data_IF_119811314780
#
_entry.id   IF_119811314780
#
_cell.length_a   1.000
_cell.length_b   1.000
_cell.length_c   1.000
_cell.angle_alpha   90.00
_cell.angle_beta   90.00
_cell.angle_gamma   90.00
#
_symmetry.space_group_name_H-M   'P 1'
#
loop_
_entity.id
_entity.type
_entity.pdbx_description
1 polymer ?
#
# COMPACT_ATOMS: atom_id res chain seq x y z
N UNK A 1 -4.32 -19.60 20.99
CA UNK A 1 -2.81 -19.96 20.14
C UNK A 1 -3.31 -19.82 18.57
N UNK A 2 -2.61 -19.28 17.67
CA UNK A 2 -2.68 -19.71 16.16
C UNK A 2 -3.22 -18.30 15.61
N UNK A 3 -3.30 -17.18 16.74
CA UNK A 3 -3.73 -15.56 15.94
C UNK A 3 -2.70 -14.98 16.16
N UNK A 4 -2.02 -14.16 14.91
CA UNK A 4 -1.13 -12.62 15.15
C UNK A 4 -1.79 -12.07 16.23
N UNK A 5 -0.78 -11.87 17.22
CA UNK A 5 -0.62 -11.16 18.23
C UNK A 5 0.11 -10.26 18.28
N UNK A 6 1.28 -10.37 17.45
CA UNK A 6 2.34 -9.62 17.49
C UNK A 6 3.28 -9.11 16.22
N UNK A 7 3.41 -7.89 15.72
CA UNK A 7 3.77 -7.40 14.41
C UNK A 7 5.14 -6.85 14.81
N UNK A 8 5.97 -7.48 13.81
CA UNK A 8 7.85 -7.02 13.82
C UNK A 8 8.06 -7.01 12.39
N UNK A 9 8.49 -5.33 12.25
CA UNK A 9 8.53 -5.37 10.56
C UNK A 9 10.21 -5.24 10.49
N UNK A 10 10.83 -5.22 9.31
CA UNK A 10 12.68 -5.81 9.39
C UNK A 10 12.75 -4.99 7.86
N UNK A 11 13.81 -4.93 7.34
CA UNK A 11 14.42 -4.43 6.49
C UNK A 11 14.59 -2.85 6.51
N UNK A 12 15.87 -2.23 7.14
CA UNK A 12 15.62 -1.14 7.40
C UNK A 12 16.78 -0.33 5.93
N UNK A 13 16.86 -0.84 5.25
CA UNK A 13 17.27 -0.01 3.46
C UNK A 13 16.38 0.20 3.07
N UNK A 14 15.08 0.49 3.26
CA UNK A 14 14.06 1.11 2.74
C UNK A 14 13.03 2.00 3.15
N UNK A 15 13.95 2.64 4.80
CA UNK A 15 12.71 3.50 5.16
C UNK A 15 13.13 4.87 4.07
N UNK A 16 11.32 5.52 4.18
CA UNK A 16 11.53 6.92 4.03
C UNK A 16 10.69 7.69 4.65
N UNK A 17 11.05 9.25 4.77
CA UNK A 17 10.44 9.79 5.15
C UNK A 17 9.56 11.11 4.75
N UNK A 18 7.80 10.92 4.78
CA UNK A 18 7.51 12.52 4.72
C UNK A 18 8.11 13.53 4.39
N UNK A 19 8.34 14.32 3.26
CA UNK A 19 8.16 15.66 3.02
C UNK A 19 7.79 16.27 4.04
N UNK A 20 6.63 16.35 4.37
CA UNK A 20 6.00 17.18 5.24
C UNK A 20 6.25 17.06 6.58
N UNK A 21 7.72 16.25 6.82
CA UNK A 21 7.81 15.97 7.97
C UNK A 21 9.08 16.30 8.34
N UNK A 22 9.68 16.94 7.70
CA UNK A 22 11.02 17.52 7.29
C UNK A 22 11.16 17.89 8.54
N UNK A 23 10.52 19.32 8.94
CA UNK A 23 10.91 20.24 10.39
C UNK A 23 10.91 19.14 11.41
N UNK A 24 10.04 18.41 11.81
CA UNK A 24 9.99 17.80 12.83
C UNK A 24 10.64 16.71 13.19
N UNK A 25 10.81 15.59 12.15
CA UNK A 25 12.03 15.30 12.05
C UNK A 25 13.63 15.89 12.17
N UNK A 26 13.85 16.71 11.63
CA UNK A 26 14.99 17.44 12.21
C UNK A 26 15.14 17.91 13.49
N UNK A 27 14.19 18.40 13.78
CA UNK A 27 14.00 19.04 15.26
C UNK A 27 14.49 18.01 16.23
N UNK A 28 14.27 15.99 15.99
CA UNK A 28 14.65 15.17 16.53
C UNK A 28 16.14 14.58 16.44
N UNK A 29 16.44 14.51 14.97
CA UNK A 29 17.90 14.24 14.74
C UNK A 29 18.34 15.23 13.74
N UNK A 30 19.39 16.65 14.11
CA UNK A 30 19.71 16.92 13.43
C UNK A 30 20.52 16.99 11.88
N UNK A 31 19.85 17.15 11.15
CA UNK A 31 20.81 16.64 9.61
C UNK A 31 20.14 15.35 9.22
N UNK A 32 19.01 14.79 9.93
CA UNK A 32 18.14 13.43 9.42
C UNK A 32 18.26 13.53 8.06
N UNK A 33 18.59 12.25 7.12
CA UNK A 33 18.38 11.99 5.30
C UNK A 33 19.50 13.19 4.52
N UNK A 34 20.44 14.07 5.58
CA UNK A 34 21.24 14.53 4.16
C UNK A 34 22.15 13.17 3.68
N UNK A 35 22.67 12.26 4.55
CA UNK A 35 23.62 11.07 3.80
C UNK A 35 22.73 9.64 3.08
N UNK A 36 21.30 9.83 3.45
CA UNK A 36 20.68 8.79 2.97
C UNK A 36 19.69 9.28 1.99
N UNK A 37 19.42 10.25 1.88
CA UNK A 37 18.47 11.29 0.49
C UNK A 37 17.43 10.36 0.75
N UNK A 38 16.40 10.06 1.46
CA UNK A 38 15.67 9.68 1.84
C UNK A 38 14.08 10.20 1.92
N UNK A 39 14.24 11.56 1.78
CA UNK A 39 12.78 12.14 2.30
C UNK A 39 12.08 11.88 1.00
N UNK A 40 10.72 11.59 0.61
CA UNK A 40 9.78 11.54 -0.07
C UNK A 40 8.73 12.06 -0.35
N UNK A 41 8.21 12.23 -1.63
CA UNK A 41 7.06 13.75 -1.42
C UNK A 41 5.71 12.68 -1.01
N UNK A 42 5.13 12.78 -0.49
CA UNK A 42 4.18 12.68 0.84
C UNK A 42 2.77 11.54 -0.41
N UNK A 43 2.62 12.19 -1.37
CA UNK A 43 1.74 11.17 -2.04
C UNK A 43 2.53 9.49 -3.11
N UNK A 44 4.28 10.15 -3.07
CA UNK A 44 4.83 9.02 -3.33
C UNK A 44 4.77 7.46 -2.20
N UNK A 45 4.89 8.07 -1.05
CA UNK A 45 4.63 7.27 0.10
C UNK A 45 3.69 6.56 -0.10
N UNK A 46 2.43 7.36 -0.05
CA UNK A 46 0.80 6.89 0.32
C UNK A 46 0.84 5.69 -1.25
N UNK A 47 1.19 6.16 -1.97
CA UNK A 47 1.21 4.97 -3.30
C UNK A 47 1.83 4.14 -2.98
N UNK A 48 2.99 3.73 -2.60
CA UNK A 48 4.18 2.93 -1.79
C UNK A 48 3.37 1.89 -1.06
N UNK A 49 2.63 2.44 0.31
CA UNK A 49 2.51 2.11 0.86
C UNK A 49 0.97 1.38 0.37
N UNK A 50 0.20 1.37 -0.52
CA UNK A 50 -0.83 0.63 -0.90
C UNK A 50 -0.55 -0.60 -1.69
N UNK A 51 0.78 -0.60 -2.33
CA UNK A 51 0.97 -1.82 -3.24
C UNK A 51 2.22 -2.42 -1.95
N UNK A 52 2.95 -2.14 -1.21
CA UNK A 52 3.55 -2.70 -0.33
C UNK A 52 2.53 -3.95 1.07
N UNK A 53 1.70 -2.81 1.60
CA UNK A 53 1.10 -3.44 2.56
C UNK A 53 -0.29 -4.47 1.86
N UNK A 54 -0.68 -3.74 0.91
CA UNK A 54 -2.12 -4.30 0.33
C UNK A 54 -1.88 -5.10 -0.69
N UNK A 55 -1.17 -4.68 -1.89
CA UNK A 55 -0.99 -5.49 -3.05
C UNK A 55 -0.38 -6.77 -2.97
N UNK A 56 0.93 -6.46 -2.13
CA UNK A 56 2.21 -7.24 -2.13
C UNK A 56 2.24 -8.25 -0.99
N UNK A 57 0.77 -8.07 -0.14
CA UNK A 57 0.69 -8.69 1.75
C UNK A 57 -0.59 -9.44 1.92
N UNK A 58 -1.29 -8.04 1.80
CA UNK A 58 -2.20 -8.41 2.31
C UNK A 58 -3.58 -9.60 1.44
N UNK A 59 -3.33 -8.96 0.01
CA UNK A 59 -3.90 -9.83 -0.47
C UNK A 59 -3.45 -11.04 -1.03
N UNK A 60 -2.11 -11.09 -0.78
CA UNK A 60 -1.32 -12.33 -0.86
C UNK A 60 -1.95 -13.83 -0.01
N UNK A 61 -2.31 -13.18 1.51
CA UNK A 61 -3.19 -13.46 2.17
C UNK A 61 -4.59 -14.06 2.11
N UNK A 62 -5.69 -13.05 1.48
CA UNK A 62 -6.30 -13.28 1.18
C UNK A 62 -6.70 -14.56 0.27
N UNK A 63 -5.73 -14.32 -0.77
CA UNK A 63 -5.64 -15.28 -1.88
C UNK A 63 -5.14 -17.22 -1.52
N UNK A 64 -4.25 -16.95 -0.30
CA UNK A 64 -3.30 -17.95 0.66
C UNK A 64 -5.21 -18.96 0.68
N UNK A 65 -5.58 -17.75 1.55
CA UNK A 65 -7.06 -18.48 2.02
C UNK A 65 -7.96 -19.17 0.67
N UNK A 66 -8.45 -18.57 -0.19
CA UNK A 66 -9.55 -18.71 -0.77
C UNK A 66 -8.54 -19.69 -2.36
N UNK A 67 -7.45 -19.93 -2.43
CA UNK A 67 -7.03 -21.08 -3.16
C UNK A 67 -6.99 -22.30 -2.10
N UNK A 68 -6.68 -21.74 -1.01
CA UNK A 68 -7.02 -23.24 0.07
C UNK A 68 -8.35 -23.88 0.34
N UNK A 69 -9.73 -22.59 -0.62
CA UNK A 69 -10.98 -23.62 0.23
C UNK A 69 -11.16 -22.80 1.31
N UNK A 70 -10.58 -22.28 2.00
CA UNK A 70 -11.07 -22.17 3.37
C UNK A 70 -11.98 -21.11 3.70
N UNK A 71 -12.17 -19.91 2.88
CA UNK A 71 -13.16 -18.91 3.00
C UNK A 71 -12.71 -18.19 1.26
N UNK A 72 -14.18 -17.70 0.89
CA UNK A 72 -14.76 -17.14 0.01
C UNK A 72 -13.57 -15.90 -0.34
N UNK A 73 -12.50 -15.54 -1.44
CA UNK A 73 -11.80 -13.94 -0.74
C UNK A 73 -12.38 -13.23 -1.17
N UNK A 74 -13.84 -13.10 -1.85
CA UNK A 74 -15.18 -11.38 -1.39
C UNK A 74 -15.65 -11.59 -0.27
N UNK A 75 -15.44 -12.53 0.43
CA UNK A 75 -16.03 -12.09 1.85
C UNK A 75 -14.60 -11.01 2.72
N UNK A 76 -13.66 -11.76 2.47
CA UNK A 76 -12.80 -11.07 2.91
C UNK A 76 -12.23 -10.27 1.90
N UNK A 77 -12.27 -9.77 1.14
CA UNK A 77 -12.16 -8.12 1.18
C UNK A 77 -13.60 -7.29 1.15
N UNK A 78 -14.29 -7.94 1.67
CA UNK A 78 -15.85 -6.96 2.26
C UNK A 78 -15.71 -6.47 3.28
N UNK A 79 -14.59 -7.91 4.28
CA UNK A 79 -14.47 -7.42 5.42
C UNK A 79 -13.54 -6.18 5.95
N UNK A 80 -12.42 -6.61 4.96
CA UNK A 80 -11.21 -5.69 4.85
C UNK A 80 -11.77 -3.92 4.63
N UNK A 81 -12.73 -3.84 3.35
CA UNK A 81 -13.40 -2.60 3.43
C UNK A 81 -14.04 -2.43 4.60
N UNK A 82 -14.77 -3.04 5.75
CA UNK A 82 -15.19 -2.50 6.34
C UNK A 82 -14.26 -2.33 7.98
N UNK A 83 -13.31 -3.10 7.74
CA UNK A 83 -12.32 -2.75 8.55
C UNK A 83 -11.51 -1.30 8.07
N UNK A 84 -11.04 -1.02 6.69
CA UNK A 84 -10.92 0.34 6.55
C UNK A 84 -11.55 1.39 6.72
N UNK A 85 -12.88 1.01 6.19
CA UNK A 85 -14.11 1.90 6.78
C UNK A 85 -14.07 2.52 8.24
N UNK A 86 -13.58 1.76 9.19
CA UNK A 86 -12.98 1.83 11.01
C UNK A 86 -12.30 3.10 11.05
N UNK A 87 -11.61 3.01 10.15
CA UNK A 87 -10.18 4.91 9.55
C UNK A 87 -10.66 5.66 9.16
N UNK A 88 -11.68 5.51 8.63
CA UNK A 88 -11.85 6.96 7.46
C UNK A 88 -11.92 8.70 8.32
N UNK A 89 -11.91 8.58 9.56
CA UNK A 89 -11.51 9.50 10.29
C UNK A 89 -10.25 9.77 10.87
N UNK A 90 -9.29 8.74 10.68
CA UNK A 90 -8.06 8.86 10.50
C UNK A 90 -6.95 9.52 10.17
N UNK A 91 -6.70 10.91 10.61
CA UNK A 91 -6.18 11.91 9.76
C UNK A 91 -4.98 12.16 9.90
N UNK A 92 -3.91 11.84 9.69
CA UNK A 92 -2.54 11.85 9.76
C UNK A 92 -1.87 13.11 8.50
N UNK A 93 -1.69 13.85 8.77
CA UNK A 93 -0.57 15.03 7.88
C UNK A 93 -0.91 14.89 5.91
N UNK A 94 -2.76 14.90 6.23
CA UNK A 94 -3.28 15.22 5.00
C UNK A 94 -2.88 13.60 4.24
N UNK A 95 -2.90 12.60 4.89
CA UNK A 95 -2.52 11.47 3.70
C UNK A 95 -3.89 11.00 2.90
N UNK A 96 -3.43 10.60 1.95
CA UNK A 96 -4.02 10.24 0.39
C UNK A 96 -4.67 8.51 0.64
N UNK A 97 -3.54 7.53 1.55
CA UNK A 97 -3.97 6.44 1.89
C UNK A 97 -5.28 5.66 1.75
N UNK A 98 -6.04 6.28 1.98
CA UNK A 98 -7.51 5.51 2.36
C UNK A 98 -7.96 5.95 0.96
N UNK A 99 -8.09 7.40 0.56
CA UNK A 99 -8.41 7.56 -0.96
C UNK A 99 -8.18 6.83 -1.81
N UNK A 100 -6.85 6.22 -1.84
CA UNK A 100 -6.11 5.22 -2.68
C UNK A 100 -6.83 4.25 -2.76
N UNK A 101 -6.64 3.52 -0.79
CA UNK A 101 -7.55 2.49 -1.15
C UNK A 101 -9.08 1.99 -1.79
N UNK A 102 -9.85 3.43 -1.53
CA UNK A 102 -10.74 3.82 -2.25
C UNK A 102 -11.00 3.91 -3.47
N UNK A 103 -10.06 4.23 -4.17
CA UNK A 103 -9.69 4.37 -5.67
C UNK A 103 -10.38 3.12 -6.58
N UNK A 104 -10.88 3.55 -7.94
CA UNK A 104 -11.46 2.23 -8.77
C UNK A 104 -10.21 1.43 -9.17
N UNK A 105 -8.92 2.38 -9.48
CA UNK A 105 -7.36 1.06 -9.58
C UNK A 105 -6.66 1.41 -8.97
N UNK A 106 -5.87 0.42 -8.88
CA UNK A 106 -4.43 0.40 -7.64
C UNK A 106 -3.25 1.07 -8.80
N UNK A 107 -2.55 1.54 -8.34
CA UNK A 107 -1.16 1.87 -9.43
C UNK A 107 -0.20 0.96 -8.44
N UNK A 108 0.19 -0.02 -9.62
CA UNK A 108 0.88 -0.66 -8.71
C UNK A 108 2.43 -1.25 -9.52
N UNK A 109 3.69 -1.72 -8.78
CA UNK A 109 4.50 -2.23 -9.44
C UNK A 109 4.62 -3.37 -10.12
N UNK A 110 4.76 -2.85 -11.29
CA UNK A 110 4.96 -3.97 -12.30
C UNK A 110 6.63 -4.34 -12.94
N UNK A 111 6.89 -5.57 -12.25
CA UNK A 111 7.77 -6.19 -11.95
C UNK A 111 8.70 -6.91 -13.14
N UNK A 112 7.91 -7.30 -14.19
CA UNK A 112 7.89 -8.09 -15.25
C UNK A 112 8.41 -6.90 -16.01
N UNK A 113 7.63 -5.78 -16.13
CA UNK A 113 7.74 -4.82 -17.40
C UNK A 113 9.05 -4.04 -16.81
N UNK A 114 8.58 -3.76 -15.64
CA UNK A 114 10.38 -3.19 -14.92
C UNK A 114 11.49 -3.61 -15.63
N UNK A 115 11.59 -5.11 -15.34
CA UNK A 115 12.64 -5.94 -15.72
C UNK A 115 12.70 -6.04 -17.39
N UNK A 116 11.75 -5.59 -18.58
CA UNK A 116 11.89 -5.97 -19.90
C UNK A 116 12.48 -4.56 -20.37
N UNK A 117 12.25 -3.29 -19.10
CA UNK A 117 12.64 -1.82 -19.40
C UNK A 117 14.57 -2.25 -19.05
N UNK A 118 14.67 -2.97 -18.88
CA UNK A 118 16.12 -3.16 -17.78
C UNK A 118 16.85 -2.08 -17.08
N UNK A 119 15.69 -1.78 -16.41
CA UNK A 119 15.54 -0.74 -15.36
C UNK A 119 16.08 -1.78 -13.69
N UNK A 120 17.59 -0.61 -13.21
CA UNK A 120 17.67 -1.41 -11.93
C UNK A 120 17.29 0.05 -10.90
N UNK A 121 16.08 -1.30 -10.20
CA UNK A 121 15.59 -0.98 -8.71
C UNK A 121 16.58 -0.26 -7.73
N UNK A 122 17.96 -0.65 -7.92
CA UNK A 122 18.73 -0.12 -6.82
C UNK A 122 19.55 1.47 -7.06
N UNK A 123 18.87 1.86 -8.94
CA UNK A 123 19.99 2.98 -9.05
C UNK A 123 18.78 3.99 -9.77
N UNK A 124 18.65 5.43 -8.73
CA UNK A 124 17.61 6.49 -8.47
C UNK A 124 16.88 7.20 -7.73
N UNK A 125 16.18 7.49 -7.56
CA UNK A 125 14.63 7.73 -6.70
C UNK A 125 13.35 6.83 -6.86
N UNK A 126 13.05 6.70 -5.72
CA UNK A 126 12.12 5.60 -5.50
C UNK A 126 10.94 5.71 -6.61
N UNK A 127 10.67 7.23 -7.04
CA UNK A 127 9.34 7.37 -7.71
C UNK A 127 9.69 6.67 -9.59
N UNK A 128 11.05 6.70 -9.65
CA UNK A 128 11.84 6.71 -10.78
C UNK A 128 12.02 5.16 -11.04
N UNK A 129 12.62 4.50 -9.75
CA UNK A 129 13.03 2.75 -9.94
C UNK A 129 12.74 1.90 -10.83
N UNK A 130 10.91 2.07 -10.66
CA UNK A 130 10.36 1.10 -11.41
C UNK A 130 9.38 1.07 -12.07
N UNK A 131 8.79 0.81 -13.07
CA UNK A 131 7.53 1.05 -13.42
C UNK A 131 6.40 0.41 -13.20
N UNK A 132 5.21 1.41 -13.24
CA UNK A 132 4.17 1.19 -12.61
C UNK A 132 2.79 1.23 -13.25
N UNK A 133 2.11 0.53 -13.50
CA UNK A 133 0.67 0.62 -14.07
C UNK A 133 -0.79 0.35 -13.23
N UNK A 134 -1.63 0.51 -13.94
CA UNK A 134 -3.04 0.91 -13.21
C UNK A 134 -3.62 -0.80 -13.48
N UNK A 135 -4.01 -1.26 -12.02
CA UNK A 135 -5.00 -2.27 -12.08
C UNK A 135 -6.21 -2.32 -11.16
N UNK A 136 -7.49 -2.61 -11.64
CA UNK A 136 -8.71 -3.01 -11.00
C UNK A 136 -8.66 -3.14 -9.00
N UNK A 137 -9.05 -2.08 -9.26
CA UNK A 137 -9.00 -2.25 -7.57
C UNK A 137 -10.17 -3.49 -6.85
N UNK A 138 -10.10 -4.79 -6.46
CA UNK A 138 -10.28 -5.91 -5.78
C UNK A 138 -12.05 -5.14 -5.00
N UNK A 139 -10.96 -4.22 -4.33
CA UNK A 139 -11.87 -3.83 -2.80
C UNK A 139 -12.89 -2.68 -3.78
N UNK A 140 -12.96 -1.88 -4.78
CA UNK A 140 -13.83 -1.78 -4.98
C UNK A 140 -14.98 -2.31 -5.92
N UNK A 141 -14.47 -3.19 -6.70
CA UNK A 141 -15.72 -4.62 -7.59
C UNK A 141 -16.17 -5.40 -6.29
N UNK A 142 -15.47 -5.58 -5.15
CA UNK A 142 -16.70 -6.40 -4.48
C UNK A 142 -18.01 -5.51 -3.78
N UNK A 143 -17.26 -4.55 -4.01
CA UNK A 143 -18.44 -2.87 -3.21
C UNK A 143 -19.68 -2.48 -4.74
N UNK A 144 -18.80 -2.62 -5.65
CA UNK A 144 -20.22 -2.40 -6.63
C UNK A 144 -20.98 -3.65 -6.63
N UNK A 145 -20.40 -5.28 -7.22
CA UNK A 145 -21.51 -6.76 -7.06
C UNK A 145 -22.14 -6.07 -5.37
N UNK A 146 -21.92 -5.58 -4.48
CA UNK A 146 -22.56 -6.11 -3.28
C UNK A 146 -23.94 -4.97 -3.60
N UNK A 147 -23.50 -3.61 -3.73
CA UNK A 147 -24.74 -2.78 -4.66
C UNK A 147 -25.52 -2.96 -5.43
N UNK A 148 -25.13 -3.91 -6.34
CA UNK A 148 -25.86 -4.61 -7.64
C UNK A 148 -26.69 -5.45 -6.37
N UNK A 149 -26.21 -6.59 -6.11
CA UNK A 149 -27.04 -7.90 -4.91
C UNK A 149 -28.19 -6.68 -4.04
N UNK A 150 -28.07 -5.53 -3.44
CA UNK A 150 -28.98 -4.92 -3.23
C UNK A 150 -30.49 -4.13 -3.42
N UNK A 151 -29.85 -4.42 -4.98
CA UNK A 151 -30.98 -3.34 -5.78
C UNK A 151 -31.64 -4.55 -7.08
N UNK A 152 -31.21 -5.72 -6.98
CA UNK A 152 -32.17 -6.73 -7.30
C UNK A 152 -32.88 -7.35 -6.35
#
# INVERSE_FOLDING_TARGET
KGYPECFYYRDNQGYYYRESFTDKLNRILEGISQESKTFCPDEVIDERLVYYVFINNVFGIINAFGVAELVDENLLLKELNKILSEFADFDHADSKLLDHLQAETFRTKANLLTRFNNMDELVGSVANQSVYVNIQNPLHTVKTIAKEEAHA
#
